data_IF_190912603821
#
_entry.id   IF_190912603821
#
_cell.length_a   1.000
_cell.length_b   1.000
_cell.length_c   1.000
_cell.angle_alpha   90.00
_cell.angle_beta   90.00
_cell.angle_gamma   90.00
#
_symmetry.space_group_name_H-M   'P 1'
#
loop_
_entity.id
_entity.type
_entity.pdbx_description
1 polymer ?
#
# COMPACT_ATOMS: atom_id res chain seq x y z
N UNK A 1 -19.12 63.24 18.29
CA UNK A 1 -18.55 62.87 17.19
C UNK A 1 -18.25 61.31 17.71
N UNK A 2 -18.60 60.84 17.67
CA UNK A 2 -18.42 59.26 17.71
C UNK A 2 -18.37 58.57 16.52
N UNK A 3 -17.12 58.00 15.64
CA UNK A 3 -17.62 57.27 14.61
C UNK A 3 -17.65 55.50 15.11
N UNK A 4 -18.84 55.09 14.05
CA UNK A 4 -18.91 54.02 13.67
C UNK A 4 -18.10 53.09 12.74
N UNK A 5 -17.10 52.49 13.27
CA UNK A 5 -16.89 51.74 11.97
C UNK A 5 -17.29 50.43 12.02
N UNK A 6 -18.03 50.18 11.17
CA UNK A 6 -18.61 48.79 10.25
C UNK A 6 -17.39 47.40 10.15
N UNK A 7 -17.87 46.50 10.38
CA UNK A 7 -16.65 45.62 9.87
C UNK A 7 -17.03 44.98 8.75
N UNK A 8 -16.23 44.96 7.53
CA UNK A 8 -16.77 44.79 6.52
C UNK A 8 -16.85 42.68 6.17
N UNK A 9 -17.73 42.57 5.87
CA UNK A 9 -18.02 40.99 5.47
C UNK A 9 -17.49 40.91 4.27
N UNK A 10 -15.78 39.63 4.21
CA UNK A 10 -15.92 39.17 3.18
C UNK A 10 -16.61 38.36 2.34
N UNK A 11 -16.42 38.87 0.83
CA UNK A 11 -17.10 38.54 -0.37
C UNK A 11 -16.85 36.19 -0.09
N UNK A 12 -18.32 35.92 -0.46
CA UNK A 12 -18.17 34.71 -0.40
C UNK A 12 -16.85 33.94 -2.01
N UNK A 13 -16.20 32.97 -0.89
CA UNK A 13 -15.01 32.50 -1.87
C UNK A 13 -16.18 31.68 -2.96
N UNK A 14 -15.68 31.47 -3.95
CA UNK A 14 -16.35 30.67 -5.33
C UNK A 14 -16.04 29.71 -4.88
N UNK A 15 -17.24 28.51 -4.93
CA UNK A 15 -17.39 27.25 -4.86
C UNK A 15 -16.94 26.86 -5.66
N UNK A 16 -15.40 25.82 -5.46
CA UNK A 16 -14.76 24.56 -7.16
C UNK A 16 -15.87 23.92 -7.28
N UNK A 17 -16.23 23.92 -8.29
CA UNK A 17 -16.66 22.67 -8.88
C UNK A 17 -16.59 21.42 -8.38
N UNK A 18 -17.62 20.72 -7.40
CA UNK A 18 -16.87 19.76 -7.16
C UNK A 18 -16.80 18.79 -8.62
N UNK A 19 -15.86 17.91 -9.01
CA UNK A 19 -15.91 17.03 -10.21
C UNK A 19 -16.93 16.08 -9.29
N UNK A 20 -17.50 15.43 -10.00
CA UNK A 20 -18.99 14.50 -10.07
C UNK A 20 -18.07 13.10 -9.47
N UNK A 21 -18.80 12.78 -8.22
CA UNK A 21 -18.17 11.41 -7.82
C UNK A 21 -18.37 9.94 -8.52
N UNK A 22 -17.25 9.24 -9.13
CA UNK A 22 -17.08 8.44 -10.07
C UNK A 22 -17.83 7.31 -9.24
N UNK A 23 -18.64 6.56 -10.02
CA UNK A 23 -19.36 5.62 -9.17
C UNK A 23 -18.33 4.23 -8.78
N UNK A 24 -18.26 4.11 -7.17
CA UNK A 24 -17.23 3.04 -7.31
C UNK A 24 -17.63 1.72 -7.86
N UNK A 25 -18.81 1.34 -8.41
CA UNK A 25 -19.27 0.32 -9.16
C UNK A 25 -19.25 0.36 -10.28
N UNK A 26 -18.97 1.43 -11.26
CA UNK A 26 -18.60 1.45 -12.47
C UNK A 26 -16.71 1.28 -12.84
N UNK A 27 -16.09 2.22 -11.46
CA UNK A 27 -15.16 1.62 -11.91
C UNK A 27 -14.33 0.27 -11.71
N UNK A 28 -15.42 -0.60 -10.60
CA UNK A 28 -14.99 -2.26 -10.32
C UNK A 28 -15.47 -2.70 -11.71
N UNK A 29 -16.25 -2.30 -12.21
CA UNK A 29 -16.73 -3.05 -13.49
C UNK A 29 -15.57 -2.75 -14.50
N UNK A 30 -15.29 -1.49 -14.51
CA UNK A 30 -13.93 -1.45 -15.47
C UNK A 30 -12.54 -2.32 -15.69
N UNK A 31 -12.38 -2.16 -14.02
CA UNK A 31 -10.93 -3.20 -13.27
C UNK A 31 -11.60 -4.43 -13.52
N UNK A 32 -12.57 -4.94 -13.66
CA UNK A 32 -13.04 -6.45 -13.76
C UNK A 32 -12.89 -6.82 -15.14
N UNK A 33 -13.30 -5.64 -15.95
CA UNK A 33 -13.23 -6.48 -17.91
C UNK A 33 -11.87 -5.78 -17.97
N UNK A 34 -10.76 -5.31 -17.56
CA UNK A 34 -9.27 -5.16 -17.60
C UNK A 34 -9.10 -6.74 -16.66
N UNK A 35 -9.43 -7.25 -15.67
CA UNK A 35 -8.86 -8.56 -15.62
C UNK A 35 -9.06 -9.55 -16.22
N UNK A 36 -10.28 -9.51 -17.00
CA UNK A 36 -10.67 -10.52 -18.12
C UNK A 36 -10.00 -10.22 -19.36
N UNK A 37 -9.50 -9.10 -19.92
CA UNK A 37 -8.96 -8.79 -20.69
C UNK A 37 -7.38 -9.96 -20.74
N UNK A 38 -6.86 -9.37 -19.10
CA UNK A 38 -5.74 -10.17 -19.13
C UNK A 38 -5.89 -12.05 -18.91
N UNK A 39 -6.89 -12.15 -18.48
CA UNK A 39 -7.28 -14.05 -18.48
C UNK A 39 -7.32 -14.23 -19.86
N UNK A 40 -7.84 -13.51 -20.72
CA UNK A 40 -8.50 -13.91 -22.03
C UNK A 40 -6.80 -14.04 -22.79
N UNK A 41 -5.92 -13.46 -22.56
CA UNK A 41 -4.35 -12.67 -23.40
C UNK A 41 -4.22 -13.97 -22.69
N UNK A 42 -3.93 -15.09 -20.94
CA UNK A 42 -3.27 -16.02 -21.07
C UNK A 42 -3.88 -17.19 -21.50
N UNK A 43 -5.09 -17.22 -21.61
CA UNK A 43 -5.50 -18.35 -22.53
C UNK A 43 -5.55 -18.56 -23.47
N UNK A 44 -5.32 -17.62 -24.37
CA UNK A 44 -4.53 -17.10 -25.85
C UNK A 44 -2.77 -17.62 -25.63
N UNK A 45 -2.30 -18.07 -24.52
CA UNK A 45 -0.53 -18.01 -24.45
C UNK A 45 -0.26 -16.68 -25.04
N UNK A 46 -0.79 -15.66 -24.42
CA UNK A 46 -0.30 -14.28 -24.81
C UNK A 46 -0.24 -13.57 -22.94
N UNK A 47 1.00 -14.11 -22.41
CA UNK A 47 1.49 -13.53 -21.03
C UNK A 47 0.60 -14.48 -19.46
N UNK A 48 1.06 -14.06 -18.43
CA UNK A 48 -0.28 -14.48 -17.77
C UNK A 48 -0.40 -12.81 -16.54
N UNK A 49 -1.89 -13.63 -16.40
CA UNK A 49 -2.64 -12.42 -15.76
C UNK A 49 -2.10 -11.94 -14.30
N UNK A 50 -1.57 -13.60 -13.43
CA UNK A 50 -0.94 -13.12 -12.27
C UNK A 50 0.25 -14.07 -11.93
N UNK A 51 1.80 -13.39 -12.65
CA UNK A 51 3.02 -13.72 -12.60
C UNK A 51 3.72 -14.05 -11.18
N UNK A 52 4.00 -14.99 -11.33
CA UNK A 52 5.08 -15.28 -9.67
C UNK A 52 6.26 -15.45 -9.67
N UNK A 53 6.74 -15.38 -10.67
CA UNK A 53 8.22 -15.26 -10.97
C UNK A 53 8.99 -14.30 -10.86
N UNK A 54 8.60 -13.14 -11.12
CA UNK A 54 9.15 -11.25 -10.83
C UNK A 54 9.72 -11.78 -8.94
N UNK A 55 11.20 -11.96 -8.74
CA UNK A 55 11.68 -11.69 -7.07
C UNK A 55 12.09 -10.45 -7.20
N UNK A 56 11.64 -9.61 -6.41
CA UNK A 56 12.45 -7.80 -6.20
C UNK A 56 13.66 -8.31 -4.97
N UNK A 57 14.87 -7.79 -5.60
CA UNK A 57 15.84 -7.93 -4.95
C UNK A 57 16.13 -6.85 -3.98
N UNK A 58 15.70 -5.82 -4.01
CA UNK A 58 15.43 -4.56 -3.15
C UNK A 58 14.05 -4.39 -2.61
N UNK A 59 14.22 -3.04 -1.02
CA UNK A 59 13.15 -3.06 -0.61
C UNK A 59 13.41 -1.24 -0.51
N UNK A 60 12.43 -0.57 -0.79
CA UNK A 60 11.99 0.53 -0.52
C UNK A 60 12.85 1.72 0.27
N UNK A 61 12.95 1.03 1.39
CA UNK A 61 13.38 1.87 2.55
C UNK A 61 14.95 1.56 2.56
N UNK A 62 15.65 0.33 2.12
CA UNK A 62 16.70 0.29 2.40
C UNK A 62 17.35 0.92 0.95
N UNK A 63 16.85 1.12 -0.12
CA UNK A 63 17.42 2.05 -0.99
C UNK A 63 17.44 3.47 -0.70
N UNK A 64 16.55 3.95 -0.09
CA UNK A 64 16.57 5.38 0.72
C UNK A 64 17.19 5.15 1.72
N UNK A 65 17.26 4.68 2.53
CA UNK A 65 18.74 4.70 3.74
C UNK A 65 19.95 4.76 3.35
N UNK A 66 20.15 3.75 1.89
CA UNK A 66 21.39 3.50 1.61
C UNK A 66 22.05 4.83 0.39
N UNK A 67 20.77 5.00 -0.72
CA UNK A 67 21.05 5.99 -1.64
C UNK A 67 20.09 7.45 -1.24
N UNK A 68 19.48 7.73 -0.30
CA UNK A 68 18.99 8.71 -0.31
C UNK A 68 19.61 10.00 -0.18
N UNK A 69 21.07 10.43 0.39
CA UNK A 69 21.86 11.10 0.15
C UNK A 69 22.94 11.25 -0.78
N UNK A 70 22.98 10.61 -1.59
CA UNK A 70 23.86 10.17 -2.76
C UNK A 70 23.50 11.33 -4.24
N UNK A 71 24.65 11.91 -4.31
CA UNK A 71 24.08 13.08 -5.09
C UNK A 71 23.93 12.46 -6.89
N UNK A 72 23.12 13.09 -7.64
CA UNK A 72 22.97 12.65 -8.64
C UNK A 72 23.89 12.23 -9.62
N UNK A 73 25.01 13.28 -9.74
CA UNK A 73 26.44 12.82 -10.71
C UNK A 73 27.30 11.39 -10.31
N UNK A 74 26.92 10.96 -8.87
CA UNK A 74 27.71 9.81 -8.25
C UNK A 74 27.02 8.40 -9.02
N UNK A 75 25.36 8.61 -8.95
CA UNK A 75 24.50 7.54 -9.36
C UNK A 75 24.58 7.46 -10.82
N UNK A 76 24.56 8.68 -11.53
CA UNK A 76 24.96 8.54 -13.02
C UNK A 76 26.16 7.81 -13.41
N UNK A 77 27.60 7.71 -12.53
CA UNK A 77 28.84 7.80 -12.67
C UNK A 77 28.94 6.56 -12.71
N UNK A 78 28.61 5.48 -11.91
CA UNK A 78 28.06 4.35 -11.05
C UNK A 78 26.58 4.14 -11.32
N UNK A 79 26.23 3.49 -12.14
CA UNK A 79 24.86 2.97 -12.20
C UNK A 79 24.43 1.60 -11.42
N UNK A 80 23.19 1.88 -10.35
CA UNK A 80 22.93 1.01 -9.47
C UNK A 80 21.59 0.28 -10.53
N UNK A 81 21.92 -0.71 -10.82
CA UNK A 81 20.67 -1.69 -10.82
C UNK A 81 19.63 -2.46 -9.45
N UNK A 82 18.69 -2.25 -9.58
CA UNK A 82 17.43 -2.39 -8.91
C UNK A 82 16.50 -3.33 -9.11
N UNK A 83 15.67 -3.84 -8.41
CA UNK A 83 14.48 -4.79 -9.23
C UNK A 83 13.56 -4.38 -7.75
N UNK A 84 13.01 -4.07 -7.63
CA UNK A 84 11.62 -3.17 -6.91
C UNK A 84 10.01 -3.59 -7.04
N UNK A 85 9.07 -4.32 -6.29
CA UNK A 85 8.25 -4.89 -6.47
C UNK A 85 6.94 -3.84 -4.97
N UNK A 86 6.08 -3.34 -5.36
CA UNK A 86 4.83 -2.76 -4.94
C UNK A 86 3.86 -2.62 -5.00
N UNK A 87 3.01 -1.97 -4.94
CA UNK A 87 1.41 -1.24 -4.85
C UNK A 87 2.22 0.44 -5.36
N UNK A 88 1.17 0.38 -6.85
CA UNK A 88 1.40 1.65 -7.53
C UNK A 88 0.04 2.69 -6.12
N UNK A 89 0.73 3.68 -6.08
CA UNK A 89 -0.04 4.51 -5.06
C UNK A 89 -0.39 5.77 -5.53
N UNK A 90 0.84 5.85 -6.79
CA UNK A 90 0.26 7.50 -7.29
C UNK A 90 0.78 6.91 -8.71
N UNK A 91 0.10 7.76 -9.75
CA UNK A 91 0.94 7.92 -10.99
C UNK A 91 0.42 9.19 -11.71
N UNK A 92 1.33 9.44 -12.25
CA UNK A 92 1.36 10.72 -13.11
C UNK A 92 1.92 10.82 -14.53
N UNK A 93 0.63 10.88 -15.40
CA UNK A 93 1.26 10.69 -17.01
C UNK A 93 1.96 12.12 -17.54
N UNK A 94 2.55 12.40 -18.18
CA UNK A 94 3.28 13.63 -19.00
C UNK A 94 3.60 13.45 -20.39
N UNK A 95 2.53 12.86 -21.31
CA UNK A 95 3.35 12.73 -22.08
C UNK A 95 4.32 11.59 -22.51
N UNK A 96 5.15 11.94 -22.86
CA UNK A 96 6.18 10.60 -23.33
C UNK A 96 7.01 10.29 -21.64
N UNK A 97 7.17 10.80 -20.96
CA UNK A 97 7.53 10.23 -19.49
C UNK A 97 6.42 9.82 -18.13
N UNK A 98 6.48 9.33 -17.57
CA UNK A 98 5.31 9.18 -16.17
C UNK A 98 6.25 9.05 -14.88
N UNK A 99 5.47 9.49 -13.95
CA UNK A 99 6.28 9.23 -12.36
C UNK A 99 4.77 8.43 -11.91
N UNK A 100 5.64 7.21 -10.92
CA UNK A 100 4.54 6.65 -9.97
C UNK A 100 5.36 6.15 -8.76
N UNK A 101 4.39 6.38 -8.05
CA UNK A 101 4.49 5.91 -6.47
C UNK A 101 4.50 4.59 -6.11
N UNK A 102 5.62 3.83 -5.86
CA UNK A 102 5.86 2.35 -5.27
C UNK A 102 5.59 2.58 -4.01
N UNK A 103 4.79 1.61 -3.54
CA UNK A 103 4.84 1.49 -1.96
C UNK A 103 4.97 -0.07 -1.61
N UNK A 104 6.25 -0.58 -0.92
CA UNK A 104 6.31 -1.91 -0.31
C UNK A 104 6.59 -2.26 1.15
N UNK A 105 6.17 -3.02 1.61
CA UNK A 105 5.97 -3.04 3.43
C UNK A 105 7.38 -2.13 4.00
N UNK A 106 7.82 -2.03 3.63
CA UNK A 106 9.31 -0.90 4.05
C UNK A 106 8.87 0.24 4.09
N UNK A 107 8.09 0.85 3.00
CA UNK A 107 8.35 2.39 2.45
C UNK A 107 7.49 2.79 1.00
N UNK A 108 8.22 3.89 0.83
CA UNK A 108 7.70 4.02 -0.50
C UNK A 108 9.20 4.73 -1.46
N UNK A 109 8.62 4.46 -3.04
CA UNK A 109 9.90 4.71 -3.93
C UNK A 109 9.26 4.84 -5.03
N UNK A 110 10.06 6.20 -5.71
CA UNK A 110 9.37 6.64 -7.16
C UNK A 110 10.60 5.93 -8.06
N UNK A 111 9.28 5.44 -9.00
CA UNK A 111 9.49 5.21 -10.36
C UNK A 111 9.23 5.98 -11.59
N UNK A 112 10.63 6.47 -12.34
CA UNK A 112 10.37 7.42 -13.71
C UNK A 112 10.72 6.64 -14.72
N UNK A 113 9.39 6.36 -15.24
CA UNK A 113 8.68 5.63 -16.78
C UNK A 113 9.05 6.30 -17.94
N UNK A 114 10.10 5.88 -18.82
CA UNK A 114 9.87 6.61 -19.99
C UNK A 114 9.64 5.68 -21.12
N UNK A 115 8.26 6.00 -22.11
CA UNK A 115 8.34 5.36 -23.21
C UNK A 115 9.59 5.15 -24.13
N UNK A 116 10.21 6.00 -24.57
CA UNK A 116 11.45 5.24 -24.68
C UNK A 116 12.39 4.19 -24.27
N UNK A 117 12.53 4.29 -23.08
CA UNK A 117 12.94 3.16 -22.35
C UNK A 117 12.63 1.90 -22.26
N UNK A 118 10.82 1.88 -22.20
CA UNK A 118 10.32 0.51 -22.04
C UNK A 118 9.48 -0.17 -23.11
N UNK A 119 9.53 0.96 -23.86
CA UNK A 119 8.38 0.63 -25.21
C UNK A 119 7.22 0.87 -25.32
N UNK A 120 7.07 1.30 -26.72
CA UNK A 120 6.06 1.77 -26.90
C UNK A 120 4.57 1.01 -26.15
N UNK A 121 4.43 -0.60 -26.61
CA UNK A 121 3.57 -1.42 -26.11
C UNK A 121 2.96 -0.96 -24.50
N UNK A 122 4.37 -1.11 -23.59
CA UNK A 122 4.25 -1.55 -22.22
C UNK A 122 4.47 -0.34 -21.52
N UNK A 123 4.65 0.93 -22.38
CA UNK A 123 4.13 2.18 -21.47
C UNK A 123 2.56 2.54 -21.93
N UNK A 124 2.16 1.78 -23.13
CA UNK A 124 0.29 1.98 -23.33
C UNK A 124 0.00 1.24 -22.61
N UNK A 125 0.13 -0.26 -21.93
CA UNK A 125 -0.14 -0.95 -20.77
C UNK A 125 -0.14 0.12 -19.44
N UNK A 126 0.88 0.93 -19.60
CA UNK A 126 1.09 0.96 -18.03
C UNK A 126 0.19 2.51 -18.05
N UNK A 127 -0.22 3.12 -18.98
CA UNK A 127 -1.12 4.15 -18.83
C UNK A 127 -2.61 3.66 -18.41
N UNK A 128 -2.47 2.37 -19.44
CA UNK A 128 -4.01 1.90 -18.43
C UNK A 128 -4.34 0.73 -17.08
N UNK A 129 -3.03 0.92 -16.12
CA UNK A 129 -3.04 0.49 -15.11
C UNK A 129 -3.30 1.40 -14.32
N UNK A 130 -4.19 0.56 -13.24
CA UNK A 130 -5.09 1.37 -12.07
C UNK A 130 -4.10 1.80 -10.87
N UNK A 131 -4.44 2.69 -10.33
CA UNK A 131 -3.89 2.91 -8.33
C UNK A 131 -4.48 1.58 -7.57
N UNK A 132 -3.72 1.21 -7.29
CA UNK A 132 -3.96 0.37 -6.01
C UNK A 132 -2.83 -1.18 -6.92
N UNK A 133 -3.11 -1.26 -8.02
CA UNK A 133 -2.19 -2.37 -9.05
C UNK A 133 -1.02 -2.84 -8.42
N UNK A 134 -0.35 -3.59 -7.99
CA UNK A 134 1.26 -4.42 -7.93
C UNK A 134 1.85 -4.93 -8.99
N UNK A 135 2.90 -3.63 -9.10
CA UNK A 135 3.83 -3.39 -10.45
C UNK A 135 4.94 -4.15 -9.39
N UNK A 136 5.53 -4.97 -10.74
CA UNK A 136 7.34 -4.96 -10.70
C UNK A 136 8.19 -3.82 -11.43
N UNK A 137 9.33 -3.90 -10.85
CA UNK A 137 9.92 -2.54 -12.08
C UNK A 137 11.71 -2.84 -11.62
N UNK A 138 11.97 -3.16 -12.93
CA UNK A 138 13.87 -2.85 -12.74
C UNK A 138 14.03 -1.67 -13.25
N UNK A 139 15.29 -1.48 -12.91
CA UNK A 139 15.99 0.07 -13.54
C UNK A 139 17.26 0.64 -12.78
N UNK A 140 17.37 1.68 -12.94
CA UNK A 140 18.60 1.96 -12.75
C UNK A 140 18.13 3.29 -11.41
N UNK A 141 19.07 3.73 -10.02
CA UNK A 141 18.54 4.64 -9.30
C UNK A 141 19.26 6.00 -9.96
N UNK A 142 18.16 6.82 -9.78
CA UNK A 142 18.36 7.99 -10.29
C UNK A 142 18.09 9.33 -8.88
N UNK A 143 18.46 10.81 -9.36
CA UNK A 143 18.06 11.59 -8.58
C UNK A 143 16.99 12.26 -10.03
N UNK A 144 15.68 12.97 -9.38
CA UNK A 144 14.84 13.53 -10.45
C UNK A 144 15.64 15.29 -9.99
N UNK A 145 15.19 15.56 -10.70
CA UNK A 145 15.40 17.90 -11.02
C UNK A 145 15.31 18.24 -9.20
N UNK A 146 14.63 17.29 -8.76
CA UNK A 146 14.08 18.03 -7.08
C UNK A 146 14.90 17.55 -6.17
N UNK A 147 15.65 16.24 -6.92
CA UNK A 147 16.38 15.90 -5.72
C UNK A 147 15.81 14.49 -5.01
N UNK A 148 14.36 13.96 -5.39
CA UNK A 148 13.77 12.81 -5.22
C UNK A 148 14.81 11.09 -5.36
N UNK A 149 15.01 10.50 -4.67
CA UNK A 149 15.19 9.15 -5.11
C UNK A 149 14.32 8.64 -6.27
N UNK A 150 14.42 8.27 -7.43
CA UNK A 150 14.22 7.31 -8.07
C UNK A 150 14.70 6.39 -8.74
N UNK A 151 13.94 5.48 -9.33
CA UNK A 151 14.29 4.07 -10.15
C UNK A 151 13.84 4.82 -11.40
N UNK A 152 14.82 4.96 -12.37
CA UNK A 152 14.59 5.26 -14.15
C UNK A 152 14.54 3.44 -14.34
N UNK A 153 13.02 3.49 -15.14
CA UNK A 153 12.63 2.05 -15.10
C UNK A 153 13.16 1.48 -17.04
N UNK A 154 13.80 0.61 -17.07
CA UNK A 154 13.96 -0.19 -18.10
C UNK A 154 13.10 -1.50 -18.44
N UNK A 155 12.51 -2.71 -17.05
CA UNK A 155 11.85 -3.03 -17.01
C UNK A 155 10.59 -2.57 -16.36
N UNK A 156 9.45 -2.87 -16.68
CA UNK A 156 7.75 -2.72 -16.15
C UNK A 156 6.97 -3.69 -16.29
N UNK A 157 6.34 -4.35 -15.30
CA UNK A 157 5.53 -5.82 -15.39
C UNK A 157 4.36 -5.59 -13.95
N UNK A 158 3.19 -5.34 -15.04
CA UNK A 158 1.84 -5.81 -13.35
C UNK A 158 1.66 -7.48 -13.42
N UNK A 159 2.08 -7.14 -12.16
CA UNK A 159 2.04 -8.21 -11.11
C UNK A 159 0.65 -8.64 -10.83
N UNK A 160 -0.54 -8.00 -10.17
CA UNK A 160 -1.56 -8.19 -9.54
C UNK A 160 -2.15 -6.97 -9.78
N UNK A 161 -3.47 -7.56 -10.85
CA UNK A 161 -4.63 -6.51 -10.60
C UNK A 161 -5.49 -5.99 -9.61
N UNK A 162 -5.56 -5.10 -9.51
CA UNK A 162 -6.49 -4.03 -8.05
C UNK A 162 -7.38 -4.22 -8.53
N UNK A 163 -8.91 -4.66 -8.07
CA UNK A 163 -10.56 -4.73 -8.48
C UNK A 163 -11.16 -3.68 -7.74
N UNK A 164 -10.66 -3.15 -6.69
CA UNK A 164 -11.60 -1.99 -5.80
C UNK A 164 -10.12 -0.73 -6.00
N UNK A 165 -11.30 0.36 -6.19
CA UNK A 165 -10.38 1.72 -6.21
C UNK A 165 -9.81 1.81 -4.54
N UNK A 166 -8.77 2.18 -4.49
CA UNK A 166 -8.16 3.13 -3.10
C UNK A 166 -9.16 4.35 -2.53
N UNK A 167 -9.60 3.99 -1.60
CA UNK A 167 -9.72 5.47 -0.99
C UNK A 167 -9.21 6.66 -1.50
N UNK A 168 -10.17 7.55 -1.26
CA UNK A 168 -9.70 9.32 -1.53
C UNK A 168 -8.25 9.48 -1.27
N UNK A 169 -7.48 10.13 -2.24
CA UNK A 169 -6.08 9.93 -1.36
C UNK A 169 -5.94 11.38 -0.10
N UNK A 170 -6.88 12.18 -0.70
CA UNK A 170 -6.83 13.46 0.40
C UNK A 170 -7.50 12.83 1.79
N UNK A 171 -8.81 12.13 2.15
CA UNK A 171 -9.64 11.89 3.00
C UNK A 171 -9.37 10.77 3.59
N UNK A 172 -8.84 9.67 2.99
CA UNK A 172 -8.19 8.47 3.31
C UNK A 172 -9.89 7.28 3.47
N UNK A 173 -9.43 6.63 4.52
CA UNK A 173 -11.00 6.57 5.36
C UNK A 173 -11.58 7.14 6.06
N UNK A 174 -12.05 8.39 6.59
CA UNK A 174 -12.39 8.86 7.28
C UNK A 174 -13.59 8.09 8.84
N UNK A 175 -14.21 7.12 8.48
CA UNK A 175 -15.12 6.42 9.18
C UNK A 175 -14.20 5.64 9.86
N UNK A 176 -14.56 5.37 11.20
CA UNK A 176 -13.77 4.47 12.32
C UNK A 176 -14.18 3.37 12.34
N UNK A 177 -15.65 3.18 11.91
CA UNK A 177 -15.88 1.44 12.17
C UNK A 177 -15.39 1.01 10.46
N UNK A 178 -15.86 2.02 9.22
CA UNK A 178 -14.63 1.08 8.39
C UNK A 178 -13.50 0.72 8.27
N UNK A 179 -12.74 1.74 9.15
CA UNK A 179 -11.05 1.06 9.16
C UNK A 179 -11.25 0.26 9.91
N UNK A 180 -11.84 -0.33 11.18
CA UNK A 180 -11.70 -1.49 11.72
C UNK A 180 -12.22 -2.81 10.77
N UNK A 181 -13.54 -2.55 10.39
CA UNK A 181 -14.02 -3.65 8.98
C UNK A 181 -12.93 -3.69 7.76
N UNK A 182 -12.51 -2.83 7.45
CA UNK A 182 -11.49 -2.89 6.59
C UNK A 182 -10.40 -2.74 6.78
N UNK A 183 -9.73 -3.57 7.65
CA UNK A 183 -8.09 -2.74 8.45
C UNK A 183 -7.48 -3.12 7.25
N UNK A 184 -7.24 -3.94 6.13
CA UNK A 184 -6.46 -4.26 5.02
C UNK A 184 -6.20 -2.91 4.11
N UNK A 185 -7.15 -2.13 4.32
CA UNK A 185 -7.37 -0.74 3.45
C UNK A 185 -6.78 0.51 4.17
N UNK A 186 -7.11 0.54 5.56
CA UNK A 186 -6.31 1.37 6.26
C UNK A 186 -4.66 1.22 6.42
N UNK A 187 -4.39 -0.30 6.64
CA UNK A 187 -3.08 -0.39 6.85
C UNK A 187 -2.23 0.43 5.23
N UNK A 188 -2.68 0.20 3.81
CA UNK A 188 -2.40 0.38 2.99
C UNK A 188 -2.18 1.87 2.66
N UNK A 189 -3.40 2.55 3.47
CA UNK A 189 -3.31 4.19 2.64
C UNK A 189 -2.76 4.56 4.06
N UNK A 190 -2.97 4.30 5.19
CA UNK A 190 -2.78 5.25 6.46
C UNK A 190 -1.21 4.46 7.15
N UNK A 191 0.04 5.50 6.67
CA UNK A 191 1.40 5.09 7.85
C UNK A 191 0.98 5.42 9.11
N UNK A 192 0.64 5.88 9.83
CA UNK A 192 0.95 6.23 11.23
C UNK A 192 -0.40 5.08 11.90
N UNK A 193 -1.90 3.90 10.81
CA UNK A 193 -1.76 3.00 11.29
C UNK A 193 -1.03 1.90 11.38
N UNK A 194 0.25 1.52 10.61
CA UNK A 194 1.05 0.58 10.38
C UNK A 194 2.11 0.71 11.33
N UNK A 195 2.36 1.85 11.26
CA UNK A 195 3.52 2.67 12.68
C UNK A 195 2.92 1.85 14.29
N UNK A 196 1.78 2.08 14.68
CA UNK A 196 1.13 1.91 15.75
C UNK A 196 0.73 0.39 16.02
N UNK A 197 0.58 -0.49 14.54
CA UNK A 197 0.00 -2.09 14.74
C UNK A 197 1.63 -2.78 15.00
N UNK A 198 2.99 -1.86 13.98
CA UNK A 198 4.32 -2.37 14.54
C UNK A 198 4.77 -2.33 15.75
N UNK A 199 4.78 -0.77 16.29
CA UNK A 199 4.82 -0.69 18.04
C UNK A 199 4.25 -1.43 18.51
N UNK A 200 2.73 -2.11 18.70
CA UNK A 200 2.75 -2.93 19.04
C UNK A 200 3.01 -4.61 19.44
N UNK A 201 3.50 -5.13 17.85
CA UNK A 201 3.90 -6.42 17.88
C UNK A 201 5.72 -6.14 17.98
N UNK A 202 6.00 -4.83 18.20
CA UNK A 202 7.11 -4.74 18.87
C UNK A 202 7.34 -5.02 20.06
N UNK A 203 6.09 -4.31 21.50
CA UNK A 203 5.98 -4.26 22.51
C UNK A 203 5.84 -5.64 23.07
N UNK A 204 4.96 -6.34 22.36
CA UNK A 204 4.56 -8.09 22.32
C UNK A 204 5.61 -8.54 22.29
N UNK A 205 6.86 -8.94 21.42
CA UNK A 205 8.28 -9.43 21.48
C UNK A 205 8.99 -9.17 22.28
N UNK A 206 9.33 -7.68 22.39
CA UNK A 206 10.32 -7.23 24.17
C UNK A 206 9.46 -7.99 25.33
N UNK A 207 8.41 -7.88 25.55
CA UNK A 207 7.63 -8.50 26.59
C UNK A 207 8.14 -10.10 26.76
N UNK A 208 7.79 -10.88 25.69
CA UNK A 208 8.05 -12.26 25.53
C UNK A 208 9.68 -12.51 25.65
N UNK A 209 10.64 -11.51 25.19
CA UNK A 209 11.84 -11.39 25.48
C UNK A 209 12.59 -10.99 26.53
N UNK A 210 11.49 -10.12 27.28
CA UNK A 210 12.20 -9.89 28.63
C UNK A 210 11.92 -11.01 29.56
N UNK A 211 10.65 -12.03 29.42
CA UNK A 211 10.17 -12.85 30.64
C UNK A 211 11.10 -13.93 30.11
N UNK A 212 11.43 -14.58 28.83
CA UNK A 212 12.31 -15.36 28.81
C UNK A 212 14.08 -15.28 29.08
N UNK A 213 14.39 -13.51 29.37
CA UNK A 213 16.07 -13.50 29.76
C UNK A 213 15.45 -13.54 31.39
N UNK A 214 14.49 -13.48 31.81
CA UNK A 214 14.27 -14.00 33.04
C UNK A 214 13.96 -15.46 33.97
N UNK A 215 14.28 -16.11 32.98
CA UNK A 215 14.23 -17.48 33.40
C UNK A 215 12.49 -18.43 33.19
N UNK A 216 11.47 -17.70 32.47
CA UNK A 216 10.03 -17.84 32.42
C UNK A 216 9.99 -18.77 31.10
N UNK A 217 9.30 -19.80 31.25
CA UNK A 217 8.96 -20.50 30.27
C UNK A 217 7.49 -19.89 29.37
N UNK A 218 7.37 -19.97 27.91
CA UNK A 218 6.27 -19.72 27.40
C UNK A 218 5.72 -20.86 27.19
N UNK A 219 4.69 -21.05 27.84
CA UNK A 219 3.97 -22.43 27.78
C UNK A 219 2.47 -21.65 27.07
N UNK A 220 1.71 -22.78 25.88
CA UNK A 220 0.77 -22.89 25.64
C UNK A 220 -0.36 -23.79 26.69
N UNK A 221 -1.12 -22.78 27.26
CA UNK A 221 -2.32 -23.43 28.06
C UNK A 221 -3.85 -23.51 27.50
N UNK A 222 -4.53 -24.81 27.83
CA UNK A 222 -5.62 -25.17 27.11
C UNK A 222 -6.73 -23.80 26.92
N UNK A 223 -7.42 -23.61 26.03
CA UNK A 223 -8.39 -22.64 25.82
C UNK A 223 -10.03 -22.65 26.04
N UNK A 224 -9.89 -24.14 26.22
CA UNK A 224 -11.37 -24.23 26.97
C UNK A 224 -11.11 -25.10 27.76
N UNK A 225 -12.06 -25.02 29.34
CA UNK A 225 -11.73 -25.77 30.31
C UNK A 225 -12.88 -26.23 31.21
N UNK A 226 -13.41 -27.31 31.53
CA UNK A 226 -14.54 -28.23 31.67
C UNK A 226 -15.21 -26.79 33.14
N UNK A 227 -14.22 -26.02 33.63
CA UNK A 227 -14.28 -25.58 34.92
C UNK A 227 -14.22 -24.30 34.37
N UNK A 228 -15.53 -23.57 34.75
CA UNK A 228 -15.58 -21.62 34.96
C UNK A 228 -14.34 -21.51 35.55
N UNK A 229 -13.22 -20.57 35.09
CA UNK A 229 -12.19 -20.28 35.71
C UNK A 229 -12.07 -18.52 35.48
N UNK A 230 -11.11 -18.02 36.36
CA UNK A 230 -10.41 -16.54 35.69
C UNK A 230 -11.76 -15.21 36.48
N UNK A 231 -11.51 -14.20 35.94
CA UNK A 231 -12.35 -12.90 36.66
C UNK A 231 -13.60 -13.47 36.71
N UNK A 232 -14.25 -11.94 37.70
CA UNK A 232 -15.70 -12.26 37.88
C UNK A 232 -16.90 -11.45 36.59
N UNK A 233 -16.27 -12.47 35.40
CA UNK A 233 -16.91 -12.10 34.04
C UNK A 233 -17.93 -13.53 33.64
N UNK A 234 -19.04 -13.20 33.37
CA UNK A 234 -19.54 -14.34 32.71
C UNK A 234 -19.21 -14.59 31.29
N UNK A 235 -18.36 -16.18 31.67
CA UNK A 235 -17.80 -16.98 31.05
C UNK A 235 -18.75 -17.02 29.61
N UNK A 236 -17.98 -17.51 28.48
CA UNK A 236 -18.40 -17.62 27.41
C UNK A 236 -18.83 -19.65 27.74
N UNK A 237 -19.96 -19.99 27.11
CA UNK A 237 -19.97 -21.38 27.35
C UNK A 237 -20.21 -21.86 25.61
N UNK A 238 -19.48 -23.24 25.69
CA UNK A 238 -19.68 -23.86 24.37
C UNK A 238 -20.07 -25.59 24.63
N UNK A 239 -20.06 -26.39 23.78
CA UNK A 239 -20.22 -27.73 24.27
C UNK A 239 -19.46 -28.38 22.65
N UNK A 240 -18.40 -29.35 23.92
CA UNK A 240 -17.74 -30.31 22.99
C UNK A 240 -18.31 -31.67 22.82
N UNK A 241 -18.70 -31.41 21.60
CA UNK A 241 -19.29 -32.67 21.13
C UNK A 241 -18.46 -34.68 21.16
N UNK A 242 -17.28 -34.29 21.11
CA UNK A 242 -16.63 -35.29 20.83
C UNK A 242 -16.51 -36.04 22.28
N UNK A 243 -16.60 -35.22 23.53
CA UNK A 243 -16.61 -35.22 25.30
C UNK A 243 -17.83 -35.42 25.70
N UNK A 244 -18.93 -34.78 25.02
CA UNK A 244 -20.56 -34.55 25.32
C UNK A 244 -20.24 -33.61 26.46
N UNK A 245 -19.06 -32.75 26.65
CA UNK A 245 -19.11 -32.02 27.88
C UNK A 245 -19.08 -30.53 27.76
N UNK A 246 -19.95 -29.38 28.74
CA UNK A 246 -20.19 -28.57 28.77
C UNK A 246 -18.44 -27.71 29.01
N UNK A 247 -17.77 -26.88 28.19
CA UNK A 247 -16.82 -26.12 28.06
C UNK A 247 -17.03 -24.14 28.25
N UNK A 248 -16.04 -23.76 29.04
CA UNK A 248 -15.90 -22.62 29.47
C UNK A 248 -14.62 -21.79 28.49
#
# INVERSE_FOLDING_TARGET
MSDHLTPSVPAPVAALASTPAVDDNQLIAERREKLKALRGAQAQGKGVAFPNDFKPGHRAAALVAAHGETEADMLEATPIEVSVAGRMMLKRVMGKASFATLQDATGRLQLYVQRDAIGEEAYADFKRWDLGDIIGAVGTLMKTKTGELSVKVTQLRLLTKSLRPLPDKFHGMADQEQKYRQRYVDLITDGAARERFAARSKAVSALREFMVANDFLEVETPMLHPIPGGANAKPFKTHHNALDQEMF
#
